data_IF_011854444991
#
_entry.id   IF_011854444991
#
_cell.length_a   1.000
_cell.length_b   1.000
_cell.length_c   1.000
_cell.angle_alpha   90.00
_cell.angle_beta   90.00
_cell.angle_gamma   90.00
#
_symmetry.space_group_name_H-M   'P 1'
#
loop_
_entity.id
_entity.type
_entity.pdbx_description
1 polymer ?
#
# COMPACT_ATOMS: atom_id res chain seq x y z
N UNK A 1 8.76 33.16 21.37
CA UNK A 1 7.49 32.31 22.22
C UNK A 1 8.32 32.13 23.48
N UNK A 2 6.89 32.48 24.34
CA UNK A 2 7.37 31.77 25.96
C UNK A 2 7.73 29.93 25.69
N UNK A 3 8.23 29.09 26.67
CA UNK A 3 7.56 27.87 27.04
C UNK A 3 6.68 27.20 26.74
N UNK A 4 6.48 26.08 26.15
CA UNK A 4 5.26 25.20 25.82
C UNK A 4 3.78 25.85 24.64
N UNK A 5 4.28 27.66 24.31
CA UNK A 5 3.65 28.19 23.21
C UNK A 5 3.45 27.47 22.35
N UNK A 6 2.11 28.17 21.19
CA UNK A 6 2.26 27.47 19.89
C UNK A 6 1.98 28.66 19.36
N UNK A 7 2.90 28.83 18.26
CA UNK A 7 2.63 29.94 16.91
C UNK A 7 2.10 29.06 15.60
N UNK A 8 0.70 29.28 15.11
CA UNK A 8 0.53 28.69 13.93
C UNK A 8 -0.18 29.81 13.09
N UNK A 9 -0.79 29.08 12.27
CA UNK A 9 -1.25 29.81 11.01
C UNK A 9 -0.54 29.86 10.11
N UNK A 10 -0.55 31.27 8.95
CA UNK A 10 0.14 31.68 8.01
C UNK A 10 0.61 33.06 8.19
N UNK A 11 0.98 33.24 6.61
CA UNK A 11 1.78 34.77 6.64
C UNK A 11 3.34 34.86 7.29
N UNK A 12 3.57 36.22 7.54
CA UNK A 12 4.42 36.40 8.04
C UNK A 12 5.14 36.91 9.08
N UNK A 13 5.79 36.73 10.47
CA UNK A 13 6.63 36.63 11.22
C UNK A 13 8.13 38.02 11.06
N UNK A 14 8.28 38.19 12.33
CA UNK A 14 9.57 38.97 12.45
C UNK A 14 10.68 37.79 13.00
N UNK A 15 12.05 38.18 13.19
CA UNK A 15 12.92 36.82 14.24
C UNK A 15 12.07 36.10 15.26
N UNK A 16 11.99 34.73 14.78
CA UNK A 16 11.30 33.70 15.91
C UNK A 16 12.34 33.03 16.79
N UNK A 17 12.00 33.31 18.20
CA UNK A 17 12.78 32.81 18.74
C UNK A 17 11.81 31.42 19.59
N UNK A 18 12.33 29.71 19.10
CA UNK A 18 11.84 29.25 19.51
C UNK A 18 11.94 28.59 21.00
N UNK A 19 11.50 29.10 22.54
CA UNK A 19 11.95 28.48 24.01
C UNK A 19 11.58 27.24 23.97
N UNK A 20 12.31 26.72 24.76
CA UNK A 20 11.89 24.98 25.28
C UNK A 20 10.58 24.46 25.47
N UNK A 21 9.86 23.50 24.63
CA UNK A 21 8.98 23.06 25.08
C UNK A 21 7.91 23.40 23.64
N UNK A 22 8.35 24.54 22.85
CA UNK A 22 7.80 25.38 22.14
C UNK A 22 7.32 24.98 21.14
N UNK A 23 6.02 25.16 20.31
CA UNK A 23 5.23 24.43 19.14
C UNK A 23 5.27 25.29 18.08
N UNK A 24 5.92 24.56 16.80
CA UNK A 24 5.32 25.59 15.48
C UNK A 24 4.21 25.24 14.92
N UNK A 25 3.03 25.71 14.46
CA UNK A 25 2.18 25.01 13.88
C UNK A 25 1.84 25.09 12.26
N UNK A 26 2.96 25.82 11.31
CA UNK A 26 2.59 26.44 10.28
C UNK A 26 1.42 25.22 9.40
N UNK A 27 0.28 26.06 8.74
CA UNK A 27 -0.68 25.54 7.95
C UNK A 27 -1.48 24.49 8.51
N UNK A 28 -1.57 24.46 9.58
CA UNK A 28 -2.45 23.22 10.14
C UNK A 28 -4.31 23.36 10.37
N UNK A 29 -4.04 24.33 9.77
CA UNK A 29 -5.63 24.75 9.32
C UNK A 29 -6.22 25.44 7.95
N UNK A 30 -5.14 24.89 6.91
CA UNK A 30 -5.49 25.03 5.58
C UNK A 30 -4.04 24.88 4.76
N UNK A 31 -4.35 25.52 3.26
CA UNK A 31 -3.10 25.29 2.87
C UNK A 31 -2.66 27.11 3.14
N UNK A 32 -1.14 27.06 3.15
CA UNK A 32 -0.31 27.92 3.09
C UNK A 32 0.66 28.19 4.20
N UNK A 33 1.74 29.00 3.78
CA UNK A 33 3.15 29.11 4.26
C UNK A 33 3.65 29.85 5.33
N UNK A 34 3.58 29.56 6.43
CA UNK A 34 4.30 30.38 7.61
C UNK A 34 5.87 30.95 7.11
N UNK A 35 6.20 32.34 7.28
CA UNK A 35 7.22 32.88 7.21
C UNK A 35 7.99 33.43 8.19
N UNK A 36 9.15 33.38 8.85
CA UNK A 36 9.46 33.64 9.49
C UNK A 36 10.66 34.72 8.97
N UNK A 37 11.64 35.71 10.00
CA UNK A 37 12.88 36.11 9.79
C UNK A 37 13.60 35.36 10.62
N UNK A 38 14.47 35.43 11.18
CA UNK A 38 15.40 34.43 11.46
C UNK A 38 14.66 33.53 12.54
N UNK A 39 14.94 32.05 12.56
CA UNK A 39 13.89 31.30 13.30
C UNK A 39 14.96 30.38 14.36
N UNK A 40 15.33 30.56 15.44
CA UNK A 40 15.85 30.11 16.61
C UNK A 40 15.21 28.65 17.66
N UNK A 41 15.54 27.53 17.55
CA UNK A 41 15.25 27.03 18.46
C UNK A 41 16.21 26.98 19.47
N UNK A 42 15.70 27.12 20.88
CA UNK A 42 16.86 27.23 21.73
C UNK A 42 17.26 25.86 22.34
N UNK A 43 16.20 25.09 21.98
CA UNK A 43 16.10 23.98 23.24
C UNK A 43 15.26 22.66 22.28
N UNK A 44 14.82 22.06 23.19
CA UNK A 44 13.42 21.12 22.61
C UNK A 44 12.33 22.06 21.80
N UNK A 45 11.40 21.81 20.90
CA UNK A 45 10.82 21.82 20.25
C UNK A 45 9.92 21.29 19.59
N UNK A 46 8.82 21.76 19.05
CA UNK A 46 8.41 20.98 17.69
C UNK A 46 7.67 21.61 16.89
N UNK A 47 7.45 21.09 15.71
CA UNK A 47 6.55 21.38 14.49
C UNK A 47 5.87 20.30 14.32
N UNK A 48 4.73 21.24 14.42
CA UNK A 48 3.08 20.46 13.85
C UNK A 48 3.12 20.95 12.60
N UNK A 49 2.77 20.08 11.87
CA UNK A 49 2.84 20.18 10.20
C UNK A 49 1.03 19.76 9.94
N UNK A 50 0.23 19.91 8.73
CA UNK A 50 -0.42 19.23 8.04
C UNK A 50 -0.78 18.61 7.30
N UNK A 51 -1.19 18.10 6.39
CA UNK A 51 -1.36 16.69 5.51
C UNK A 51 -0.12 17.17 4.38
N UNK A 52 0.57 16.36 4.39
CA UNK A 52 1.87 16.55 3.78
C UNK A 52 1.65 16.91 1.96
N UNK A 53 0.50 16.29 1.58
CA UNK A 53 0.21 16.56 -0.17
C UNK A 53 0.56 18.10 -0.79
N UNK A 54 0.30 19.04 0.17
CA UNK A 54 0.66 20.31 -0.16
C UNK A 54 2.22 20.51 -0.45
N UNK A 55 3.11 19.91 0.41
CA UNK A 55 4.51 19.93 0.67
C UNK A 55 5.04 20.08 -0.55
N UNK A 56 4.95 19.48 -1.84
CA UNK A 56 6.07 18.87 -2.95
C UNK A 56 6.69 20.21 -3.56
N UNK A 57 6.01 21.51 -3.98
CA UNK A 57 6.80 22.56 -4.22
C UNK A 57 6.70 23.81 -3.13
N UNK A 58 5.47 23.64 -2.39
CA UNK A 58 5.46 25.21 -1.11
C UNK A 58 5.95 24.57 0.51
N UNK A 59 6.99 25.15 0.81
CA UNK A 59 7.40 24.76 1.85
C UNK A 59 6.21 25.07 3.07
N UNK A 60 6.17 24.33 4.05
CA UNK A 60 5.04 24.99 5.12
C UNK A 60 5.72 25.65 6.04
N UNK A 61 7.03 25.77 6.50
CA UNK A 61 7.58 27.04 6.90
C UNK A 61 8.76 27.77 5.89
N UNK A 62 9.07 28.94 5.98
CA UNK A 62 10.64 29.49 5.65
C UNK A 62 10.68 30.31 6.94
N UNK A 63 12.10 30.23 6.72
CA UNK A 63 12.81 30.91 7.51
C UNK A 63 14.10 31.93 7.04
N UNK A 64 14.20 32.96 7.44
CA UNK A 64 16.13 33.49 6.99
C UNK A 64 16.58 32.46 7.70
N UNK A 65 17.72 32.56 8.52
CA UNK A 65 18.25 31.90 8.93
C UNK A 65 17.81 30.94 10.00
N UNK A 66 18.22 29.57 9.87
CA UNK A 66 17.77 28.47 10.93
C UNK A 66 19.08 27.81 11.85
N UNK A 67 18.77 28.47 13.13
CA UNK A 67 19.87 27.76 14.00
C UNK A 67 18.83 27.00 15.08
N UNK A 68 19.30 25.07 15.28
CA UNK A 68 19.02 25.00 16.24
C UNK A 68 20.56 24.35 17.47
N UNK A 69 19.90 25.36 18.29
CA UNK A 69 20.54 24.97 19.70
C UNK A 69 21.07 24.04 20.58
N UNK A 70 19.72 23.23 20.79
CA UNK A 70 19.61 22.26 21.22
C UNK A 70 20.45 20.36 20.56
N UNK A 71 20.30 19.73 21.27
CA UNK A 71 20.88 17.95 21.12
C UNK A 71 20.41 17.72 19.86
N UNK A 72 21.01 17.14 19.46
CA UNK A 72 20.63 15.47 18.52
C UNK A 72 19.14 14.90 18.55
N UNK A 73 18.27 15.02 17.54
CA UNK A 73 17.03 14.91 18.31
C UNK A 73 15.94 15.58 18.76
N UNK A 74 16.29 16.92 19.47
CA UNK A 74 16.20 17.69 19.83
C UNK A 74 14.31 18.52 19.66
N UNK A 75 13.88 18.27 18.32
CA UNK A 75 13.39 19.26 17.19
C UNK A 75 12.33 17.80 16.72
N UNK A 76 11.43 17.54 17.08
CA UNK A 76 10.15 16.95 16.15
C UNK A 76 9.72 17.24 15.69
N UNK A 77 9.36 17.28 14.45
CA UNK A 77 8.26 17.22 13.48
C UNK A 77 7.39 16.20 13.09
N UNK A 78 6.20 16.46 13.30
CA UNK A 78 5.24 15.92 12.88
C UNK A 78 3.93 16.36 11.75
N UNK A 79 3.72 15.39 11.31
CA UNK A 79 3.13 15.72 9.92
C UNK A 79 1.54 14.81 9.58
N UNK A 80 0.87 15.51 9.11
CA UNK A 80 -0.12 14.58 8.91
C UNK A 80 -0.71 14.05 7.04
N UNK A 81 -1.44 13.11 7.64
CA UNK A 81 -1.61 12.53 6.68
C UNK A 81 -1.51 10.62 6.71
N UNK A 82 -2.39 9.77 5.85
CA UNK A 82 -2.53 8.02 6.19
C UNK A 82 -1.73 7.83 5.68
N UNK A 83 -1.67 7.94 4.79
CA UNK A 83 -0.34 6.82 3.73
C UNK A 83 0.45 7.98 3.03
N UNK A 84 1.78 7.47 3.35
CA UNK A 84 2.91 8.22 2.24
C UNK A 84 3.10 7.71 0.51
N UNK A 85 2.92 8.86 0.19
CA UNK A 85 3.38 8.79 -1.51
C UNK A 85 4.85 9.20 -1.85
N UNK A 86 5.69 8.50 -2.48
CA UNK A 86 6.97 8.51 -2.60
C UNK A 86 7.31 9.80 -3.26
N UNK A 87 8.28 10.20 -2.72
CA UNK A 87 8.62 11.92 -3.64
C UNK A 87 9.29 12.79 -2.23
N UNK A 88 9.70 13.69 -3.03
CA UNK A 88 10.17 14.82 -2.04
C UNK A 88 9.17 16.18 -1.52
N UNK A 89 9.25 16.66 -0.21
CA UNK A 89 8.39 17.49 0.35
C UNK A 89 9.11 18.52 1.05
N UNK A 90 8.75 19.76 0.90
CA UNK A 90 9.80 20.59 1.26
C UNK A 90 9.14 21.22 2.83
N UNK A 91 9.18 20.57 3.63
CA UNK A 91 8.65 20.84 5.02
C UNK A 91 9.24 22.71 5.45
N UNK A 92 10.21 22.86 5.28
CA UNK A 92 11.26 24.17 5.91
C UNK A 92 12.32 24.16 5.22
N UNK A 93 11.93 25.64 4.52
CA UNK A 93 13.14 26.42 3.45
C UNK A 93 14.33 27.21 4.76
N UNK A 94 14.76 27.28 4.26
CA UNK A 94 16.08 28.97 4.81
C UNK A 94 16.76 29.10 3.93
N UNK A 95 17.51 30.54 4.86
CA UNK A 95 18.67 30.79 3.64
C UNK A 95 19.67 30.38 4.49
N UNK A 96 21.29 31.10 4.34
CA UNK A 96 22.18 30.87 4.48
C UNK A 96 23.00 29.60 4.92
N UNK A 97 22.62 29.08 3.54
CA UNK A 97 23.62 27.92 3.36
C UNK A 97 23.70 26.74 4.32
N UNK A 98 23.16 26.72 5.62
CA UNK A 98 23.25 25.86 6.48
C UNK A 98 22.15 25.79 7.62
N UNK A 99 22.13 24.81 8.81
CA UNK A 99 21.55 24.69 10.02
C UNK A 99 22.72 24.87 11.00
N UNK A 100 22.07 26.36 11.45
CA UNK A 100 23.50 26.48 12.61
C UNK A 100 23.31 25.66 13.92
N UNK A 101 24.15 25.52 14.64
CA UNK A 101 24.42 24.86 16.18
C UNK A 101 24.33 23.58 15.72
N UNK A 102 23.48 22.68 15.97
CA UNK A 102 23.46 20.81 15.93
C UNK A 102 23.44 20.89 14.49
N UNK A 103 22.89 21.50 14.03
CA UNK A 103 22.15 21.72 12.26
C UNK A 103 21.54 20.33 12.48
N UNK A 104 20.74 19.45 11.14
CA UNK A 104 20.54 18.81 10.88
C UNK A 104 20.05 17.96 11.92
N UNK A 105 20.98 17.09 12.27
CA UNK A 105 21.02 16.41 13.07
C UNK A 105 20.09 16.51 14.38
N UNK A 106 19.85 17.88 14.53
CA UNK A 106 18.74 18.26 15.29
C UNK A 106 17.28 18.23 15.36
N UNK A 107 16.93 17.65 14.28
CA UNK A 107 15.58 17.00 13.84
C UNK A 107 15.34 16.26 13.48
N UNK A 108 14.33 15.65 14.25
CA UNK A 108 13.76 14.22 13.59
C UNK A 108 11.98 14.19 13.41
N UNK A 109 11.50 12.97 12.54
CA UNK A 109 10.17 13.15 12.29
C UNK A 109 9.58 11.76 13.75
N UNK A 110 8.86 12.86 13.81
CA UNK A 110 7.83 11.92 15.26
C UNK A 110 6.60 11.35 14.35
N UNK A 111 5.25 11.58 14.86
CA UNK A 111 4.02 11.41 14.04
C UNK A 111 4.23 11.61 12.43
N UNK A 112 3.75 10.54 11.82
CA UNK A 112 3.97 10.48 10.29
C UNK A 112 2.94 9.37 9.46
N UNK A 113 3.21 10.12 8.16
CA UNK A 113 2.11 8.96 7.10
C UNK A 113 2.34 7.54 7.37
N UNK A 114 1.39 6.50 7.67
CA UNK A 114 1.95 5.28 7.44
C UNK A 114 2.85 4.72 5.88
N UNK A 115 4.35 4.13 6.19
CA UNK A 115 4.60 3.39 5.01
C UNK A 115 4.25 2.49 4.11
N UNK A 116 4.44 2.14 2.97
CA UNK A 116 3.86 0.77 2.39
C UNK A 116 5.01 0.13 1.41
N UNK A 117 4.69 -1.13 1.44
CA UNK A 117 6.25 -1.78 1.21
C UNK A 117 7.58 -1.31 1.71
N UNK A 118 8.16 -1.16 0.69
CA UNK A 118 9.99 -0.93 0.72
C UNK A 118 10.30 0.53 0.79
N UNK A 119 9.13 1.07 1.11
CA UNK A 119 9.29 2.56 2.01
C UNK A 119 9.88 3.06 2.74
N UNK A 120 10.81 4.10 3.00
CA UNK A 120 11.79 4.63 3.63
C UNK A 120 11.21 6.14 4.15
N UNK A 121 11.22 6.76 5.24
CA UNK A 121 10.91 7.96 5.23
C UNK A 121 12.53 9.04 6.12
N UNK A 122 13.18 9.50 5.35
CA UNK A 122 14.07 10.44 5.85
C UNK A 122 14.21 12.09 6.02
N UNK A 123 14.66 12.57 6.82
CA UNK A 123 14.85 13.89 6.87
C UNK A 123 16.12 14.23 6.22
N UNK A 124 16.21 15.09 4.99
CA UNK A 124 17.20 15.98 4.09
C UNK A 124 17.38 17.02 4.06
N UNK A 125 18.42 17.31 4.72
CA UNK A 125 19.06 19.04 4.44
C UNK A 125 19.86 19.00 3.47
N UNK A 126 19.29 19.88 2.44
CA UNK A 126 20.00 20.25 0.93
C UNK A 126 20.56 21.72 0.94
N UNK A 127 20.95 22.53 2.03
CA UNK A 127 21.98 23.57 2.39
C UNK A 127 20.96 24.70 2.42
N UNK A 128 19.50 24.66 1.98
CA UNK A 128 18.47 25.47 2.13
C UNK A 128 16.86 24.98 2.26
N UNK A 129 16.61 23.58 2.60
CA UNK A 129 15.63 23.10 2.80
C UNK A 129 15.96 21.91 3.69
N UNK A 130 15.30 22.03 4.61
CA UNK A 130 15.04 20.52 5.59
C UNK A 130 13.31 20.00 4.31
N UNK A 131 13.99 18.60 4.18
CA UNK A 131 13.13 18.00 3.30
C UNK A 131 12.34 16.71 4.06
N UNK A 132 11.33 16.89 4.11
CA UNK A 132 10.90 14.83 4.18
C UNK A 132 11.08 14.41 2.93
N UNK A 133 11.51 13.09 2.99
CA UNK A 133 11.75 12.54 2.00
C UNK A 133 11.17 10.60 2.09
N UNK A 134 10.52 10.85 1.00
CA UNK A 134 9.52 9.54 1.27
C UNK A 134 10.16 8.56 -0.18
N UNK A 135 10.93 7.47 0.00
CA UNK A 135 12.32 6.48 -1.28
C UNK A 135 11.36 5.26 -0.64
N UNK A 136 11.08 4.57 -1.93
CA UNK A 136 11.25 3.14 -1.94
C UNK A 136 10.50 2.44 -2.77
N UNK A 137 10.84 1.37 -3.45
CA UNK A 137 10.18 0.46 -4.70
C UNK A 137 9.74 -0.64 -4.45
N UNK A 138 8.38 -0.87 -5.20
CA UNK A 138 7.75 -2.18 -4.96
C UNK A 138 8.64 -3.16 -5.91
N UNK A 139 8.92 -4.25 -5.65
CA UNK A 139 9.19 -5.84 -6.36
C UNK A 139 8.54 -5.73 -7.29
N UNK A 140 8.59 -5.65 -8.64
CA UNK A 140 8.01 -6.36 -9.81
C UNK A 140 8.24 -8.03 -10.00
N UNK A 141 7.64 -8.92 -10.21
CA UNK A 141 8.81 -9.86 -10.36
C UNK A 141 8.66 -9.93 -12.23
N UNK A 142 9.84 -10.56 -12.68
CA UNK A 142 10.47 -10.84 -13.74
C UNK A 142 10.38 -12.20 -14.09
N UNK A 143 10.49 -12.81 -13.29
CA UNK A 143 10.63 -14.58 -13.46
C UNK A 143 11.74 -15.13 -14.34
N UNK A 144 12.63 -13.98 -14.39
CA UNK A 144 14.00 -14.14 -15.45
C UNK A 144 15.07 -15.07 -14.91
N UNK A 145 14.85 -15.76 -13.93
CA UNK A 145 16.44 -16.34 -13.27
C UNK A 145 15.75 -18.25 -13.26
N UNK A 146 14.02 -18.20 -12.51
CA UNK A 146 13.69 -19.15 -12.18
C UNK A 146 12.15 -18.63 -12.03
N UNK A 147 11.12 -20.12 -12.02
CA UNK A 147 9.58 -19.85 -11.18
C UNK A 147 9.68 -19.62 -9.95
N UNK A 148 11.08 -19.74 -8.60
CA UNK A 148 11.19 -19.80 -7.24
C UNK A 148 10.51 -18.15 -7.02
N UNK A 149 9.35 -18.22 -6.32
CA UNK A 149 8.78 -17.11 -5.25
C UNK A 149 9.33 -17.25 -3.80
N UNK A 150 10.38 -16.88 -3.10
CA UNK A 150 10.77 -17.27 -1.75
C UNK A 150 11.73 -16.20 -1.19
N UNK A 151 12.29 -16.57 -0.28
CA UNK A 151 13.03 -15.37 0.49
C UNK A 151 14.51 -15.98 0.61
N UNK A 152 15.06 -16.59 -0.49
CA UNK A 152 16.27 -17.10 -0.81
C UNK A 152 16.86 -15.95 -1.23
N UNK A 153 17.82 -15.85 -1.26
CA UNK A 153 18.58 -15.01 -1.91
C UNK A 153 19.24 -15.40 -3.13
N UNK A 154 19.06 -15.36 -4.45
CA UNK A 154 19.65 -15.63 -5.57
C UNK A 154 20.78 -15.23 -5.99
N UNK A 155 21.68 -15.48 -6.10
CA UNK A 155 23.13 -14.84 -6.61
C UNK A 155 23.48 -14.48 -7.79
N UNK A 156 23.91 -13.03 -8.17
CA UNK A 156 23.54 -12.78 -10.01
C UNK A 156 22.51 -12.15 -9.89
N UNK A 157 21.77 -12.35 -10.87
CA UNK A 157 20.26 -11.97 -11.96
C UNK A 157 19.25 -12.65 -10.29
N UNK A 158 18.42 -12.01 -10.89
CA UNK A 158 16.83 -12.15 -9.72
C UNK A 158 15.53 -12.19 -10.67
N UNK A 159 14.82 -12.92 -9.93
CA UNK A 159 13.49 -12.77 -10.40
C UNK A 159 12.78 -12.01 -10.31
N UNK A 160 13.44 -10.83 -9.27
CA UNK A 160 12.49 -9.44 -8.97
C UNK A 160 13.19 -8.50 -9.41
N UNK A 161 12.81 -7.40 -10.12
CA UNK A 161 13.24 -6.17 -10.12
C UNK A 161 12.53 -5.07 -9.31
N UNK A 162 12.61 -3.53 -8.95
CA UNK A 162 12.60 -2.70 -8.21
C UNK A 162 11.61 -1.44 -9.33
N UNK A 163 10.51 -1.73 -9.15
CA UNK A 163 9.96 -0.27 -9.47
C UNK A 163 10.42 0.95 -9.62
N UNK A 164 10.13 1.34 -10.78
CA UNK A 164 11.40 2.69 -11.10
C UNK A 164 12.57 2.70 -11.46
N UNK A 165 13.35 2.00 -11.28
CA UNK A 165 14.78 2.16 -11.58
C UNK A 165 15.32 0.40 -12.14
N UNK A 166 14.51 -0.36 -12.15
CA UNK A 166 14.80 -2.31 -12.64
C UNK A 166 15.70 -2.49 -12.30
N UNK A 167 16.30 -2.19 -10.80
CA UNK A 167 17.55 -2.85 -10.19
C UNK A 167 17.05 -4.20 -9.76
N UNK A 168 17.56 -5.30 -9.86
CA UNK A 168 17.55 -6.86 -9.78
C UNK A 168 17.21 -6.69 -8.30
N UNK A 169 16.46 -7.61 -7.05
CA UNK A 169 15.83 -7.33 -5.98
C UNK A 169 15.54 -8.75 -6.06
N UNK A 170 15.74 -9.34 -4.10
CA UNK A 170 15.27 -10.43 -4.07
C UNK A 170 13.61 -9.79 -3.27
N UNK A 171 12.99 -10.96 -3.28
CA UNK A 171 11.67 -10.95 -2.30
C UNK A 171 11.66 -11.00 -1.05
N UNK A 172 11.33 -9.80 -0.16
CA UNK A 172 11.67 -10.11 1.25
C UNK A 172 10.12 -10.05 1.87
N UNK A 173 10.04 -10.70 3.18
CA UNK A 173 8.62 -10.50 3.49
C UNK A 173 8.48 -9.50 4.11
N UNK A 174 7.22 -9.16 3.84
CA UNK A 174 6.18 -7.93 3.89
C UNK A 174 6.11 -7.04 3.03
N UNK A 175 6.56 -7.42 1.99
CA UNK A 175 6.74 -6.51 0.43
C UNK A 175 5.46 -6.17 0.10
N UNK A 176 4.81 -5.04 -0.54
CA UNK A 176 3.93 -5.36 -1.91
C UNK A 176 4.80 -5.30 -2.91
N UNK A 177 4.29 -6.42 -3.44
CA UNK A 177 4.89 -7.05 -4.52
C UNK A 177 3.84 -7.12 -5.86
N UNK A 178 4.75 -6.67 -7.13
CA UNK A 178 3.28 -6.18 -8.45
C UNK A 178 3.69 -7.66 -9.44
N UNK A 179 2.86 -7.91 -10.27
CA UNK A 179 2.89 -8.74 -11.50
C UNK A 179 2.45 -8.24 -12.41
N UNK A 180 3.03 -7.29 -13.07
CA UNK A 180 2.58 -6.93 -14.86
C UNK A 180 3.24 -7.77 -15.61
N UNK A 181 2.28 -7.20 -17.44
CA UNK A 181 3.16 -7.65 -18.52
C UNK A 181 4.49 -7.71 -18.42
N UNK A 182 5.37 -7.22 -17.81
CA UNK A 182 6.80 -7.09 -18.06
C UNK A 182 7.50 -8.32 -17.71
N UNK A 183 6.70 -9.07 -16.81
CA UNK A 183 7.55 -10.33 -16.78
C UNK A 183 7.64 -11.84 -18.29
N UNK A 184 8.97 -12.27 -17.94
CA UNK A 184 9.52 -13.35 -18.84
C UNK A 184 9.13 -14.40 -18.93
N UNK A 185 8.09 -14.51 -17.34
CA UNK A 185 8.04 -16.26 -17.07
C UNK A 185 6.81 -15.71 -15.85
N UNK A 186 5.46 -16.04 -16.51
CA UNK A 186 4.25 -16.07 -15.67
C UNK A 186 4.33 -17.28 -14.49
N UNK A 187 5.00 -17.85 -14.55
CA UNK A 187 4.80 -19.15 -13.38
C UNK A 187 5.56 -18.77 -11.88
N UNK A 188 4.91 -18.83 -10.82
CA UNK A 188 4.90 -18.72 -9.69
C UNK A 188 5.34 -19.62 -8.56
N UNK A 189 6.27 -20.52 -8.22
CA UNK A 189 6.70 -21.78 -7.67
C UNK A 189 6.89 -21.53 -5.68
N UNK A 190 5.98 -21.75 -5.39
CA UNK A 190 6.11 -21.76 -4.24
C UNK A 190 6.53 -23.26 -2.84
N UNK A 191 6.87 -23.90 -3.98
CA UNK A 191 7.50 -25.38 -3.51
C UNK A 191 8.63 -25.22 -2.25
N UNK A 192 9.11 -24.65 -2.55
CA UNK A 192 10.29 -23.69 -1.26
C UNK A 192 9.82 -23.59 -0.06
N UNK A 193 9.43 -22.73 -0.09
CA UNK A 193 8.90 -21.92 0.83
C UNK A 193 7.61 -21.32 0.70
N UNK A 194 7.01 -20.92 2.26
CA UNK A 194 5.59 -20.10 2.42
C UNK A 194 5.64 -18.54 2.47
N UNK A 195 5.08 -17.22 1.60
CA UNK A 195 5.39 -16.41 1.48
C UNK A 195 4.67 -15.50 2.08
N UNK A 196 4.83 -14.49 2.43
CA UNK A 196 4.48 -13.10 3.62
C UNK A 196 4.34 -11.87 3.12
N UNK A 197 3.76 -11.53 2.25
CA UNK A 197 3.93 -10.32 1.25
C UNK A 197 2.82 -9.60 2.00
N UNK A 198 2.82 -7.90 2.42
CA UNK A 198 1.97 -7.50 2.86
C UNK A 198 0.55 -7.09 1.99
N UNK A 199 1.16 -7.35 0.38
CA UNK A 199 0.01 -7.23 -0.52
C UNK A 199 0.38 -7.61 -1.98
N UNK A 200 0.00 -7.82 -2.94
CA UNK A 200 0.08 -8.65 -4.03
C UNK A 200 -1.07 -8.08 -5.38
N UNK A 201 -0.28 -7.03 -6.17
CA UNK A 201 -0.93 -6.34 -7.05
C UNK A 201 -0.47 -7.44 -8.65
N UNK A 202 -2.03 -7.44 -8.86
CA UNK A 202 -1.81 -8.28 -10.20
C UNK A 202 -2.30 -7.20 -10.85
N UNK A 203 -2.09 -6.43 -12.14
CA UNK A 203 -2.07 -5.52 -12.95
C UNK A 203 -1.99 -6.27 -14.49
N UNK A 204 -1.59 -7.31 -14.50
CA UNK A 204 -1.70 -8.12 -16.05
C UNK A 204 -2.66 -8.03 -17.02
N UNK A 205 -2.69 -7.19 -17.93
CA UNK A 205 -3.77 -7.21 -18.78
C UNK A 205 -3.67 -8.15 -20.48
N UNK A 206 -2.85 -8.90 -20.37
CA UNK A 206 -2.63 -9.89 -21.63
C UNK A 206 -1.96 -11.46 -20.85
N UNK A 207 -0.96 -10.79 -19.90
CA UNK A 207 -0.11 -12.53 -19.61
C UNK A 207 -1.16 -13.80 -18.38
N UNK A 208 -0.99 -14.69 -18.58
CA UNK A 208 -2.04 -15.16 -17.62
C UNK A 208 -0.85 -15.24 -16.46
N UNK A 209 -1.30 -15.49 -15.14
CA UNK A 209 -0.14 -16.38 -14.43
C UNK A 209 -0.51 -16.95 -13.77
N UNK A 210 0.00 -18.13 -12.85
CA UNK A 210 0.38 -19.32 -12.12
C UNK A 210 0.57 -19.10 -10.70
N UNK A 211 0.09 -19.26 -9.86
CA UNK A 211 1.13 -19.65 -8.56
C UNK A 211 0.54 -21.08 -8.24
N UNK A 212 1.72 -21.18 -8.30
CA UNK A 212 1.75 -23.50 -7.69
C UNK A 212 2.95 -23.71 -6.22
N UNK A 213 2.63 -24.84 -6.57
CA UNK A 213 3.54 -25.52 -5.30
C UNK A 213 3.23 -26.08 -4.02
N UNK A 214 3.78 -26.34 -3.21
CA UNK A 214 3.21 -26.90 -1.83
C UNK A 214 3.15 -26.15 -0.89
N UNK A 215 3.75 -24.67 -0.83
CA UNK A 215 3.59 -24.20 -0.09
C UNK A 215 2.62 -22.87 -0.34
N UNK A 216 2.23 -22.13 0.96
CA UNK A 216 1.31 -21.27 0.42
C UNK A 216 1.23 -19.54 0.78
N UNK A 217 0.70 -18.87 0.11
CA UNK A 217 0.86 -17.27 0.89
C UNK A 217 -0.03 -17.25 2.34
N UNK A 218 0.70 -16.63 3.33
CA UNK A 218 0.29 -16.61 4.49
C UNK A 218 -0.25 -15.33 4.89
N UNK A 219 -0.14 -14.11 4.33
CA UNK A 219 -0.37 -13.24 4.36
C UNK A 219 -0.71 -11.75 3.54
N UNK A 220 -1.01 -10.75 3.88
CA UNK A 220 -1.45 -9.79 2.62
C UNK A 220 -2.93 -9.89 2.04
N UNK A 221 -3.11 -8.74 1.50
CA UNK A 221 -3.80 -9.11 0.77
C UNK A 221 -3.57 -8.97 -1.23
N UNK A 222 -4.93 -9.24 -1.65
CA UNK A 222 -4.80 -9.62 -2.77
C UNK A 222 -5.91 -8.65 -4.16
N UNK A 223 -5.11 -8.12 -4.87
CA UNK A 223 -6.00 -6.96 -6.01
C UNK A 223 -5.64 -7.67 -7.07
N UNK A 224 -6.42 -7.85 -8.31
CA UNK A 224 -6.68 -8.41 -9.28
C UNK A 224 -6.78 -7.26 -9.82
N UNK A 225 -6.85 -6.61 -10.75
CA UNK A 225 -6.84 -5.68 -12.40
C UNK A 225 -6.13 -6.16 -13.26
N UNK A 226 -6.39 -5.45 -14.68
CA UNK A 226 -6.24 -5.64 -16.25
C UNK A 226 -6.89 -7.09 -16.10
N UNK A 227 -7.32 -7.09 -17.40
CA UNK A 227 -7.81 -7.78 -17.96
C UNK A 227 -7.33 -9.38 -18.44
N UNK A 228 -5.73 -9.55 -17.89
CA UNK A 228 -5.23 -11.14 -17.51
C UNK A 228 -5.85 -11.94 -16.69
N UNK A 229 -5.78 -13.56 -17.23
CA UNK A 229 -5.83 -14.46 -15.59
C UNK A 229 -4.90 -14.35 -14.80
N UNK A 230 -5.27 -14.70 -13.65
CA UNK A 230 -4.36 -15.45 -12.54
C UNK A 230 -4.77 -16.79 -12.25
N UNK A 231 -4.20 -18.05 -12.04
CA UNK A 231 -4.76 -19.57 -11.23
C UNK A 231 -4.05 -19.67 -10.65
N UNK A 232 -4.79 -19.51 -9.49
CA UNK A 232 -4.15 -20.00 -7.72
C UNK A 232 -4.40 -21.32 -7.40
N UNK A 233 -3.63 -22.05 -7.49
CA UNK A 233 -3.39 -23.71 -7.43
C UNK A 233 -2.67 -24.07 -6.12
N UNK A 234 -1.94 -23.12 -4.91
CA UNK A 234 -1.71 -23.02 -3.68
C UNK A 234 -2.51 -22.79 -2.81
N UNK A 235 -3.00 -23.55 -1.59
CA UNK A 235 -3.06 -23.75 -0.51
C UNK A 235 -3.15 -22.50 0.58
N UNK A 236 -3.55 -21.61 0.21
CA UNK A 236 -3.23 -19.88 1.04
C UNK A 236 -4.13 -19.54 2.27
N UNK A 237 -3.25 -19.16 2.96
CA UNK A 237 -4.16 -18.63 4.18
C UNK A 237 -4.02 -17.05 4.75
N UNK A 238 -3.90 -16.09 4.10
CA UNK A 238 -3.72 -14.73 4.17
C UNK A 238 -5.12 -14.24 4.18
N UNK A 239 -5.56 -13.43 5.01
CA UNK A 239 -6.55 -12.80 5.74
C UNK A 239 -7.07 -11.46 5.57
N UNK A 240 -6.10 -10.62 4.51
CA UNK A 240 -6.34 -9.34 4.07
C UNK A 240 -7.27 -8.98 3.57
N UNK A 241 -8.10 -10.54 2.81
CA UNK A 241 -8.95 -10.23 1.38
C UNK A 241 -8.47 -10.17 0.00
N UNK A 242 -9.18 -10.42 -0.96
CA UNK A 242 -9.32 -10.63 -2.26
C UNK A 242 -9.94 -9.26 -2.79
N UNK A 243 -9.24 -8.61 -3.85
CA UNK A 243 -10.13 -7.84 -4.82
C UNK A 243 -10.06 -7.79 -6.00
N UNK A 244 -11.38 -8.03 -6.73
CA UNK A 244 -10.83 -8.10 -8.25
C UNK A 244 -11.57 -7.12 -8.90
N UNK A 245 -10.73 -6.27 -9.56
CA UNK A 245 -11.56 -5.09 -9.90
C UNK A 245 -11.00 -5.31 -11.91
N UNK A 246 -10.88 -6.72 -12.54
CA UNK A 246 -10.63 -7.12 -13.53
C UNK A 246 -9.86 -8.36 -13.80
N UNK A 247 -10.38 -8.41 -15.11
CA UNK A 247 -9.77 -10.07 -15.92
C UNK A 247 -10.37 -11.41 -14.70
N UNK A 248 -9.69 -12.13 -14.67
CA UNK A 248 -10.22 -13.47 -14.28
C UNK A 248 -9.06 -14.22 -13.10
N UNK A 249 -9.60 -14.39 -11.84
CA UNK A 249 -9.08 -15.31 -10.46
C UNK A 249 -9.76 -16.72 -11.32
N UNK A 250 -9.00 -17.59 -11.33
CA UNK A 250 -9.35 -19.48 -11.67
C UNK A 250 -8.87 -19.98 -10.47
N UNK A 251 -9.60 -20.33 -9.77
CA UNK A 251 -9.12 -21.28 -8.27
C UNK A 251 -9.17 -23.02 -8.12
N UNK A 252 -7.32 -23.36 -8.33
CA UNK A 252 -7.17 -24.95 -7.93
C UNK A 252 -7.43 -25.31 -6.73
N UNK A 253 -7.88 -24.44 -5.54
CA UNK A 253 -8.51 -25.24 -4.22
C UNK A 253 -9.59 -24.64 -3.72
N UNK A 254 -10.16 -25.10 -2.44
CA UNK A 254 -10.70 -24.42 -1.84
C UNK A 254 -9.94 -23.68 -0.98
N UNK A 255 -9.25 -23.57 -0.46
CA UNK A 255 -8.58 -22.58 -0.01
C UNK A 255 -7.48 -21.96 -0.41
N UNK A 256 -7.56 -21.54 -2.24
CA UNK A 256 -6.60 -20.56 -2.89
C UNK A 256 -6.87 -18.84 -2.47
N UNK A 257 -8.07 -18.49 -1.93
CA UNK A 257 -8.28 -17.08 -1.75
C UNK A 257 -8.11 -16.89 -0.34
N UNK A 258 -7.19 -17.55 0.83
CA UNK A 258 -7.22 -17.61 2.17
C UNK A 258 -8.22 -17.05 2.56
N UNK A 259 -8.03 -16.42 3.88
CA UNK A 259 -9.65 -16.62 4.69
C UNK A 259 -10.31 -15.36 4.86
N UNK A 260 -9.89 -14.22 4.22
CA UNK A 260 -10.32 -12.97 4.05
C UNK A 260 -11.59 -13.11 3.35
N UNK A 261 -12.78 -12.32 3.28
CA UNK A 261 -13.54 -11.63 1.79
C UNK A 261 -13.03 -11.37 0.91
N UNK A 262 -14.07 -11.56 -0.44
CA UNK A 262 -13.53 -11.35 -1.69
C UNK A 262 -14.30 -10.05 -1.88
N UNK A 263 -14.16 -8.90 -2.77
CA UNK A 263 -14.95 -7.72 -3.20
C UNK A 263 -14.75 -8.53 -4.89
N UNK A 264 -15.72 -8.47 -5.15
CA UNK A 264 -16.09 -8.68 -7.23
C UNK A 264 -16.36 -7.10 -7.93
N UNK A 265 -15.59 -6.17 -7.96
CA UNK A 265 -15.83 -4.74 -8.39
C UNK A 265 -16.35 -4.90 -9.93
N UNK A 266 -15.66 -5.57 -10.78
CA UNK A 266 -15.54 -6.04 -12.29
C UNK A 266 -14.63 -7.26 -12.81
N UNK A 267 -14.08 -7.85 -12.12
CA UNK A 267 -14.09 -8.98 -12.52
C UNK A 267 -13.99 -10.44 -12.38
N UNK A 268 -13.70 -11.33 -13.00
CA UNK A 268 -14.48 -12.77 -12.80
C UNK A 268 -13.81 -13.96 -11.95
N UNK A 269 -14.50 -14.35 -10.47
CA UNK A 269 -13.80 -14.98 -10.02
C UNK A 269 -14.32 -16.77 -10.23
N UNK A 270 -13.92 -17.85 -11.19
CA UNK A 270 -13.72 -18.94 -11.30
C UNK A 270 -13.79 -19.71 -10.28
N UNK A 271 -14.58 -20.36 -10.34
CA UNK A 271 -14.64 -21.45 -8.76
C UNK A 271 -13.39 -22.69 -9.15
N UNK A 272 -14.06 -23.14 -10.33
CA UNK A 272 -13.30 -24.10 -11.41
C UNK A 272 -13.53 -24.89 -10.18
N UNK A 273 -14.72 -25.78 -9.80
CA UNK A 273 -15.39 -26.95 -8.86
C UNK A 273 -15.25 -26.40 -7.54
N UNK A 274 -14.32 -25.70 -7.18
CA UNK A 274 -13.89 -25.74 -6.15
C UNK A 274 -15.14 -24.75 -4.67
N UNK A 275 -14.90 -25.53 -3.72
CA UNK A 275 -15.81 -25.14 -2.65
C UNK A 275 -15.12 -24.21 -2.26
N UNK A 276 -15.22 -22.72 -1.31
CA UNK A 276 -14.73 -21.59 -0.45
C UNK A 276 -16.00 -21.49 0.32
N UNK A 277 -14.70 -21.12 1.62
CA UNK A 277 -15.68 -20.42 2.75
C UNK A 277 -15.82 -18.99 2.76
N UNK A 278 -14.96 -18.27 1.78
CA UNK A 278 -15.12 -17.11 1.87
C UNK A 278 -16.30 -16.13 1.82
N UNK A 279 -16.37 -15.09 2.77
CA UNK A 279 -17.39 -14.16 2.40
C UNK A 279 -17.10 -13.58 1.21
N UNK A 280 -18.72 -13.33 0.22
CA UNK A 280 -18.22 -12.65 -1.41
C UNK A 280 -18.86 -11.20 -2.00
N UNK A 281 -18.17 -10.15 -2.03
CA UNK A 281 -19.15 -8.74 -1.96
C UNK A 281 -19.14 -8.56 -3.77
N UNK A 282 -20.31 -8.73 -4.33
CA UNK A 282 -20.79 -8.31 -5.47
C UNK A 282 -20.90 -6.64 -6.04
N UNK A 283 -19.97 -6.18 -6.31
CA UNK A 283 -19.47 -4.40 -6.64
C UNK A 283 -19.95 -4.40 -8.47
N UNK A 284 -19.58 -5.20 -8.98
CA UNK A 284 -20.21 -5.19 -10.58
C UNK A 284 -19.73 -6.99 -11.36
N UNK A 285 -18.52 -7.28 -10.72
CA UNK A 285 -18.09 -8.56 -10.62
C UNK A 285 -18.53 -9.79 -11.56
N UNK A 286 -18.37 -11.07 -11.80
CA UNK A 286 -19.39 -12.01 -11.99
C UNK A 286 -18.70 -13.14 -11.29
N UNK A 287 -18.97 -14.19 -10.95
CA UNK A 287 -19.03 -15.01 -10.31
C UNK A 287 -19.35 -16.28 -11.49
N UNK A 288 -18.26 -17.37 -12.01
CA UNK A 288 -18.24 -18.58 -13.10
C UNK A 288 -17.74 -19.42 -12.28
N UNK A 289 -18.12 -21.03 -13.12
CA UNK A 289 -17.63 -22.16 -12.84
C UNK A 289 -18.79 -23.00 -11.89
N UNK A 290 -18.63 -24.22 -12.18
CA UNK A 290 -19.57 -24.94 -11.04
C UNK A 290 -18.58 -24.51 -9.37
N UNK A 291 -19.38 -24.66 -8.38
CA UNK A 291 -18.56 -25.23 -6.97
C UNK A 291 -19.47 -24.08 -5.73
N UNK A 292 -19.10 -24.20 -4.96
CA UNK A 292 -19.73 -23.33 -3.58
C UNK A 292 -18.76 -22.58 -2.73
N UNK A 293 -19.88 -21.48 -2.48
CA UNK A 293 -19.74 -20.52 -1.73
C UNK A 293 -20.44 -20.21 -0.32
N UNK A 294 -19.16 -21.16 0.71
CA UNK A 294 -20.15 -21.16 2.09
C UNK A 294 -20.57 -19.87 3.06
N UNK A 295 -19.68 -18.83 2.59
CA UNK A 295 -19.30 -17.51 2.86
C UNK A 295 -20.95 -16.91 2.31
N UNK A 296 -21.23 -15.73 3.13
CA UNK A 296 -22.20 -14.93 2.34
C UNK A 296 -22.38 -14.02 1.55
N UNK A 297 -22.83 -14.20 0.02
CA UNK A 297 -22.81 -13.49 -1.29
C UNK A 297 -23.57 -12.39 -0.88
N UNK A 298 -23.26 -10.80 -0.65
CA UNK A 298 -23.72 -9.38 -0.77
C UNK A 298 -23.60 -9.06 -2.32
N UNK A 299 -24.39 -8.08 -2.17
CA UNK A 299 -24.38 -6.68 -3.55
C UNK A 299 -25.19 -6.11 -3.83
N UNK A 300 -24.93 -5.01 -4.53
CA UNK A 300 -26.45 -4.13 -5.11
C UNK A 300 -26.76 -4.62 -6.38
N UNK A 301 -25.81 -5.50 -7.27
CA UNK A 301 -25.84 -5.72 -8.58
C UNK A 301 -25.67 -7.16 -8.51
N UNK A 302 -26.56 -7.76 -8.46
CA UNK A 302 -26.60 -9.92 -8.82
C UNK A 302 -26.44 -10.29 -9.82
N UNK A 303 -25.46 -10.34 -10.50
CA UNK A 303 -25.52 -11.37 -11.75
C UNK A 303 -24.41 -12.16 -11.11
N UNK A 304 -25.52 -13.37 -10.99
CA UNK A 304 -24.53 -14.76 -11.25
C UNK A 304 -24.44 -15.60 -12.69
N UNK A 305 -23.46 -15.55 -13.26
CA UNK A 305 -23.24 -16.16 -14.51
C UNK A 305 -22.54 -17.66 -14.40
N UNK A 306 -23.55 -18.79 -13.91
CA UNK A 306 -23.31 -20.42 -13.80
C UNK A 306 -23.13 -20.30 -15.53
N UNK A 307 -21.99 -20.56 -16.20
CA UNK A 307 -21.80 -20.99 -17.34
C UNK A 307 -22.05 -22.55 -18.20
N UNK A 308 -21.72 -23.16 -16.69
CA UNK A 308 -21.89 -24.72 -16.65
C UNK A 308 -21.97 -25.75 -15.52
N UNK A 309 -22.98 -26.32 -15.03
CA UNK A 309 -22.71 -27.21 -13.68
C UNK A 309 -23.63 -26.69 -12.35
N UNK A 310 -23.08 -26.63 -11.40
CA UNK A 310 -24.23 -26.61 -10.17
C UNK A 310 -23.17 -25.03 -9.17
N UNK A 311 -23.85 -23.82 -8.94
CA UNK A 311 -23.64 -22.94 -7.88
C UNK A 311 -24.60 -23.00 -6.58
N UNK A 312 -23.59 -23.68 -5.76
CA UNK A 312 -24.26 -23.74 -4.47
C UNK A 312 -23.84 -22.60 -3.46
N UNK A 313 -25.11 -21.73 -3.06
CA UNK A 313 -24.56 -20.66 -2.66
C UNK A 313 -25.21 -21.10 -0.32
N UNK A 314 -24.35 -21.19 0.12
CA UNK A 314 -25.01 -21.63 1.21
C UNK A 314 -24.80 -20.73 3.02
N UNK A 315 -24.82 -19.12 2.31
CA UNK A 315 -25.46 -18.14 3.50
C UNK A 315 -26.69 -17.60 2.98
N UNK A 316 -26.85 -16.69 3.79
CA UNK A 316 -28.21 -16.01 3.60
C UNK A 316 -27.68 -14.86 2.22
N UNK A 317 -28.50 -14.70 1.15
CA UNK A 317 -28.15 -14.19 -0.12
C UNK A 317 -29.27 -14.24 -0.98
N UNK A 318 -29.15 -12.62 -1.35
CA UNK A 318 -30.16 -12.09 -2.26
C UNK A 318 -30.55 -12.56 -3.61
N UNK A 319 -31.95 -13.02 -3.98
CA UNK A 319 -31.92 -13.95 -5.24
C UNK A 319 -31.98 -12.64 -6.46
N UNK A 320 -31.13 -12.75 -7.09
CA UNK A 320 -31.45 -12.42 -7.90
C UNK A 320 -30.32 -12.98 -9.29
N UNK A 321 -30.66 -13.34 -10.15
CA UNK A 321 -29.51 -14.85 -11.09
C UNK A 321 -29.57 -14.36 -12.34
N UNK A 322 -28.75 -14.98 -13.36
CA UNK A 322 -28.81 -15.49 -14.45
C UNK A 322 -28.44 -16.44 -14.76
N UNK A 323 -29.38 -17.59 -15.10
CA UNK A 323 -28.92 -18.74 -14.99
C UNK A 323 -28.69 -19.42 -16.77
N UNK A 324 -27.16 -20.04 -17.33
CA UNK A 324 -27.19 -20.62 -18.53
C UNK A 324 -28.35 -21.38 -18.64
N UNK A 325 -28.85 -21.81 -19.76
CA UNK A 325 -29.60 -22.93 -19.96
C UNK A 325 -29.07 -24.19 -20.06
N UNK A 326 -27.91 -24.62 -19.35
CA UNK A 326 -27.02 -26.08 -18.90
C UNK A 326 -26.85 -25.70 -17.19
N UNK A 327 -27.63 -24.69 -16.76
CA UNK A 327 -26.81 -24.59 -15.48
C UNK A 327 -27.54 -24.57 -14.29
N UNK A 328 -27.78 -24.29 -12.72
CA UNK A 328 -28.17 -24.36 -11.85
C UNK A 328 -27.54 -23.69 -10.83
N UNK A 329 -28.72 -22.82 -10.23
CA UNK A 329 -28.07 -21.91 -8.87
C UNK A 329 -29.03 -22.90 -7.96
N UNK A 330 -28.37 -23.34 -6.76
CA UNK A 330 -29.05 -24.03 -5.59
C UNK A 330 -28.59 -23.11 -4.44
N UNK A 331 -29.83 -22.58 -3.60
CA UNK A 331 -29.95 -22.10 -2.42
C UNK A 331 -29.73 -23.17 -1.53
N UNK A 332 -29.02 -22.79 -0.42
CA UNK A 332 -28.25 -23.65 0.56
C UNK A 332 -29.81 -23.65 1.82
N UNK A 333 -30.00 -24.67 2.26
CA UNK A 333 -30.68 -24.36 3.80
C UNK A 333 -30.39 -23.50 4.85
N UNK A 334 -30.76 -22.37 4.64
CA UNK A 334 -30.44 -21.05 5.35
C UNK A 334 -30.41 -19.80 4.77
N UNK A 335 -30.75 -19.60 3.34
CA UNK A 335 -30.83 -18.29 2.11
C UNK A 335 -32.68 -17.91 2.78
N UNK A 336 -32.62 -16.86 3.04
CA UNK A 336 -34.18 -16.37 3.00
C UNK A 336 -34.46 -15.44 1.59
#
# INVERSE_FOLDING_TARGET
MASAATLGGTGTVGTTTVSTGGNLAPGVAGAGKLTTGNLTFSGTGTITLGTYTGYTSTPALAAGSLTASGAAGSVTINLGGATAANGTYQLLTYTGGSIAGTGASAFVLGTKPATVGRQSQTLVDTGSALNWVVSGANPIWTGAVSTEWSTNTISGSKNWKLEGDSSPTDYISGDLVIFDDTATNPILDLSVASVAPSSMLFTNATLGYTIQGTNGITAGSLTKTGAGSLTLNTANSYSGGSSLGGGTITLGTGTALGTGSVALNAGTLDLNAQSIPNAVVLGGGTISGSGTIGGNVTGSALSYTVASGTLILGGTNPVAATIGATSTLQIGTGST
#
